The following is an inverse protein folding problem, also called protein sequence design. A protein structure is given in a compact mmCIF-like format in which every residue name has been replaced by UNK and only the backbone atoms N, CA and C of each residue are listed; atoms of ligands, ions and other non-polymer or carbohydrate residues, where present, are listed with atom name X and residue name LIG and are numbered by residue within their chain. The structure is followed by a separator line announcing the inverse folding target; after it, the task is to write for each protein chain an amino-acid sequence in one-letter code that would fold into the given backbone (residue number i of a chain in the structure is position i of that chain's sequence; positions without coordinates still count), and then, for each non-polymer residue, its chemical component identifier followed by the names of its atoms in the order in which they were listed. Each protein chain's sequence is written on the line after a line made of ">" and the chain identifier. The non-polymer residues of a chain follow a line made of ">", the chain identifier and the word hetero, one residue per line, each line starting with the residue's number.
data_IF_965406044251
#
_entry.id   IF_965406044251
#
_cell.length_a   1.000
_cell.length_b   1.000
_cell.length_c   1.000
_cell.angle_alpha   90.00
_cell.angle_beta   90.00
_cell.angle_gamma   90.00
#
_symmetry.space_group_name_H-M   'P 1'
#
loop_
_entity.id
_entity.type
_entity.pdbx_description
1 polymer ?
#
# COMPACT_ATOMS: atom_id res chain seq x y z
N UNK A 1 0.94 -11.70 -9.52
CA UNK A 1 -0.37 -11.24 -10.15
C UNK A 1 0.04 -10.95 -11.21
N UNK A 2 0.82 -10.24 -11.74
CA UNK A 2 1.54 -10.37 -13.28
C UNK A 2 1.52 -11.56 -14.14
N UNK A 3 2.56 -12.57 -13.41
CA UNK A 3 2.52 -14.45 -13.71
C UNK A 3 1.55 -14.65 -14.11
N UNK A 4 0.34 -14.57 -13.02
CA UNK A 4 -0.69 -15.10 -13.47
C UNK A 4 -1.55 -14.27 -14.47
N UNK A 5 -1.88 -13.10 -14.69
CA UNK A 5 -2.15 -12.24 -15.98
C UNK A 5 -1.71 -12.91 -17.18
N UNK A 6 -0.38 -13.16 -17.18
CA UNK A 6 0.07 -13.58 -18.91
C UNK A 6 0.24 -14.61 -19.42
N UNK A 7 -0.20 -15.70 -18.33
CA UNK A 7 -0.65 -17.26 -18.00
C UNK A 7 -2.48 -17.16 -18.80
N UNK A 8 -3.02 -16.43 -18.41
CA UNK A 8 -4.69 -16.33 -18.61
C UNK A 8 -4.33 -15.53 -20.03
N UNK A 9 -3.95 -14.30 -19.91
CA UNK A 9 -3.60 -14.01 -21.61
C UNK A 9 -3.41 -14.68 -22.79
N UNK A 10 -1.96 -15.63 -22.47
CA UNK A 10 -1.42 -16.49 -23.08
C UNK A 10 -2.93 -17.88 -23.47
N UNK A 11 -3.24 -18.55 -22.28
CA UNK A 11 -4.31 -19.41 -22.53
C UNK A 11 -5.66 -18.91 -23.54
N UNK A 12 -6.07 -18.07 -23.10
CA UNK A 12 -7.23 -17.42 -23.52
C UNK A 12 -7.34 -16.77 -24.64
N UNK A 13 -5.94 -16.56 -25.57
CA UNK A 13 -5.89 -15.53 -27.03
C UNK A 13 -6.26 -14.53 -26.62
N UNK A 14 -6.44 -13.89 -25.28
CA UNK A 14 -6.63 -12.31 -25.07
C UNK A 14 -5.98 -11.41 -25.87
N UNK A 15 -6.09 -10.35 -26.68
CA UNK A 15 -5.63 -9.15 -27.45
C UNK A 15 -5.52 -8.26 -26.32
N UNK A 16 -4.16 -8.61 -25.20
CA UNK A 16 -4.09 -7.58 -24.59
C UNK A 16 -2.62 -7.49 -23.90
N UNK A 17 -1.42 -6.80 -24.15
CA UNK A 17 -0.12 -6.92 -23.76
C UNK A 17 -0.18 -6.55 -22.24
N UNK A 18 0.21 -7.80 -21.61
CA UNK A 18 0.56 -7.31 -20.09
C UNK A 18 2.13 -7.17 -19.42
N UNK A 19 2.48 -5.90 -19.16
CA UNK A 19 3.76 -5.07 -18.92
C UNK A 19 3.60 -5.29 -16.91
N UNK A 20 4.80 -6.10 -16.49
CA UNK A 20 5.35 -5.43 -15.27
C UNK A 20 5.61 -3.87 -15.03
N UNK A 21 4.75 -3.30 -14.53
CA UNK A 21 5.78 -1.49 -14.07
C UNK A 21 6.09 -1.70 -12.87
N UNK A 22 7.52 -1.84 -12.60
CA UNK A 22 7.89 -1.37 -11.43
C UNK A 22 8.04 -0.38 -10.86
N UNK A 23 6.81 -0.19 -9.65
CA UNK A 23 7.04 1.16 -9.59
C UNK A 23 6.85 0.78 -7.28
N UNK A 24 6.81 1.80 -7.06
CA UNK A 24 6.56 2.35 -5.72
C UNK A 24 6.08 3.71 -5.16
N UNK A 25 4.97 3.72 -4.24
CA UNK A 25 4.63 5.51 -3.89
C UNK A 25 6.16 6.28 -3.88
N UNK A 26 6.72 5.74 -3.23
CA UNK A 26 8.20 6.82 -3.29
C UNK A 26 8.91 7.05 -4.29
N UNK A 27 9.26 5.99 -5.34
CA UNK A 27 9.92 6.03 -6.72
C UNK A 27 8.92 6.87 -7.68
N UNK A 28 7.85 7.12 -7.23
CA UNK A 28 6.82 7.98 -8.07
C UNK A 28 6.29 9.76 -7.93
N UNK A 29 6.99 10.03 -6.42
CA UNK A 29 7.03 10.66 -6.00
C UNK A 29 7.76 11.57 -5.60
N UNK A 30 9.28 10.84 -5.43
CA UNK A 30 10.82 12.00 -4.71
C UNK A 30 10.75 12.71 -6.60
N UNK A 31 10.24 12.35 -7.46
CA UNK A 31 10.75 12.92 -8.55
C UNK A 31 10.05 14.44 -9.21
N UNK A 32 8.35 14.33 -8.19
CA UNK A 32 7.53 15.30 -8.71
C UNK A 32 7.54 16.37 -7.12
N UNK A 33 8.60 15.87 -6.62
CA UNK A 33 8.54 16.80 -5.20
C UNK A 33 9.08 18.45 -5.27
N UNK A 34 9.38 18.91 -6.60
CA UNK A 34 9.93 19.78 -7.28
C UNK A 34 9.07 20.63 -7.57
N UNK A 35 7.73 20.23 -7.87
CA UNK A 35 6.32 20.16 -9.20
C UNK A 35 5.24 20.75 -7.38
N UNK A 36 5.11 20.59 -6.52
CA UNK A 36 4.34 20.82 -5.66
C UNK A 36 4.97 19.97 -4.10
N UNK A 37 5.63 21.49 -3.45
CA UNK A 37 6.41 21.71 -2.36
C UNK A 37 5.45 21.49 -0.92
N UNK A 38 4.49 21.47 -1.04
CA UNK A 38 3.28 21.00 -0.07
C UNK A 38 2.79 19.69 -0.25
N UNK A 39 2.70 18.99 -1.02
CA UNK A 39 1.78 17.87 -1.87
C UNK A 39 3.32 17.05 -1.01
N UNK A 40 4.78 17.28 -1.43
CA UNK A 40 6.10 16.65 -0.96
C UNK A 40 5.97 16.40 0.58
N UNK A 41 5.42 17.72 1.01
CA UNK A 41 5.83 17.98 2.76
C UNK A 41 4.30 17.35 3.73
N UNK A 42 3.57 16.92 2.91
CA UNK A 42 2.56 16.37 3.50
C UNK A 42 2.51 14.97 3.51
N UNK A 43 3.75 14.22 2.31
CA UNK A 43 3.87 12.90 2.13
C UNK A 43 5.33 12.64 3.02
N UNK A 44 6.21 13.73 2.98
CA UNK A 44 6.93 13.61 4.16
C UNK A 44 7.31 13.20 5.39
N UNK A 45 6.19 14.52 6.25
CA UNK A 45 5.59 14.32 7.05
C UNK A 45 4.44 13.12 7.10
N UNK A 46 4.26 12.52 6.74
CA UNK A 46 3.08 11.38 6.92
C UNK A 46 3.27 10.47 8.21
N UNK A 47 2.11 10.54 9.11
CA UNK A 47 2.35 9.90 10.21
C UNK A 47 2.58 8.11 9.89
N UNK A 48 3.74 7.57 10.12
CA UNK A 48 3.39 6.05 10.59
C UNK A 48 3.82 4.99 12.21
N UNK A 49 4.26 4.22 12.05
CA UNK A 49 4.52 3.22 13.17
C UNK A 49 5.76 3.94 12.94
N UNK A 50 6.34 4.12 14.71
CA UNK A 50 7.64 3.99 15.32
C UNK A 50 8.72 5.65 14.22
N UNK A 51 7.09 6.40 13.73
CA UNK A 51 7.81 7.71 12.86
C UNK A 51 9.09 7.91 13.62
N UNK A 52 10.75 8.37 12.65
CA UNK A 52 11.79 9.19 13.93
C UNK A 52 12.34 10.08 12.59
N UNK A 53 12.77 11.13 12.83
CA UNK A 53 13.45 12.11 12.04
C UNK A 53 14.52 11.45 10.77
N UNK A 54 14.92 10.56 11.20
CA UNK A 54 16.12 9.62 9.95
C UNK A 54 14.90 8.77 9.25
N UNK A 55 13.66 8.48 9.45
CA UNK A 55 12.72 7.91 8.88
C UNK A 55 11.91 9.13 7.71
N UNK A 56 11.71 10.46 8.15
CA UNK A 56 11.41 11.48 7.60
C UNK A 56 11.89 11.83 6.40
N UNK A 57 13.07 12.26 6.84
CA UNK A 57 14.21 12.78 5.82
C UNK A 57 14.55 11.74 4.93
N UNK A 58 14.86 10.33 4.98
CA UNK A 58 14.88 9.15 4.10
C UNK A 58 13.55 9.38 3.34
N UNK A 59 12.34 9.85 3.25
CA UNK A 59 11.03 9.29 2.54
C UNK A 59 11.65 11.19 1.75
N UNK A 60 12.44 12.11 1.98
CA UNK A 60 12.86 13.20 1.01
C UNK A 60 13.87 13.11 0.15
N UNK A 61 14.46 11.61 0.50
CA UNK A 61 16.02 11.24 -0.50
C UNK A 61 17.21 11.46 -0.18
N UNK A 62 16.86 11.78 1.54
CA UNK A 62 18.47 12.78 1.63
C UNK A 62 19.25 11.61 2.11
N UNK A 63 20.64 11.75 1.64
CA UNK A 63 21.53 10.42 2.06
C UNK A 63 21.99 10.91 4.10
N UNK A 64 22.42 10.48 4.45
CA UNK A 64 22.82 10.04 5.78
C UNK A 64 24.26 11.52 6.36
N UNK A 65 24.30 12.07 5.21
CA UNK A 65 25.56 13.31 5.51
C UNK A 65 24.49 14.68 5.51
N UNK A 66 23.47 14.35 4.35
CA UNK A 66 22.61 15.61 4.27
C UNK A 66 22.05 15.54 5.39
N UNK A 67 21.40 14.68 6.15
CA UNK A 67 20.33 14.42 7.25
C UNK A 67 21.00 15.39 8.02
N UNK A 68 22.03 14.83 8.84
CA UNK A 68 22.71 15.22 9.56
C UNK A 68 22.75 17.03 9.60
N UNK A 69 23.29 17.41 8.46
CA UNK A 69 23.16 18.94 7.88
C UNK A 69 22.04 19.62 7.81
N UNK A 70 20.45 18.86 7.43
CA UNK A 70 19.61 19.66 7.79
C UNK A 70 18.95 19.28 9.22
N UNK A 71 19.21 18.49 9.67
CA UNK A 71 18.95 18.39 11.65
C UNK A 71 20.11 19.76 12.02
N UNK A 72 20.82 19.98 11.78
CA UNK A 72 21.77 21.14 12.49
C UNK A 72 21.24 22.17 12.07
N UNK A 73 20.41 22.42 10.90
CA UNK A 73 20.07 23.15 10.47
C UNK A 73 18.64 23.71 10.87
N UNK A 74 18.21 22.98 11.95
CA UNK A 74 16.97 22.92 12.17
C UNK A 74 17.57 22.70 13.65
N UNK A 75 18.53 23.10 14.36
CA UNK A 75 18.97 23.08 15.98
C UNK A 75 18.57 21.58 16.63
N UNK A 76 18.81 20.67 16.01
CA UNK A 76 18.21 19.31 16.11
C UNK A 76 19.01 18.08 16.03
N UNK A 77 20.65 18.39 17.08
CA UNK A 77 21.69 17.56 16.37
C UNK A 77 21.15 16.20 17.48
N UNK A 78 20.98 16.41 18.67
CA UNK A 78 21.35 15.49 19.98
C UNK A 78 20.56 13.89 19.90
N UNK A 79 19.86 13.79 18.80
CA UNK A 79 18.76 12.52 18.80
C UNK A 79 17.72 12.45 17.67
N UNK A 80 18.45 11.96 16.46
CA UNK A 80 17.97 11.73 15.05
C UNK A 80 17.04 10.38 15.42
N UNK A 81 17.07 9.72 16.00
CA UNK A 81 16.26 7.98 16.66
C UNK A 81 14.79 8.01 17.28
N UNK A 82 15.09 9.84 17.80
CA UNK A 82 13.57 9.81 19.02
C UNK A 82 12.45 9.74 17.86
N UNK A 83 11.60 9.09 18.60
CA UNK A 83 10.40 8.75 17.85
C UNK A 83 9.76 10.19 18.22
N UNK A 84 8.75 10.23 16.64
CA UNK A 84 8.18 11.10 16.49
C UNK A 84 6.61 11.19 16.85
N UNK A 85 5.97 12.01 18.09
CA UNK A 85 4.69 11.63 17.63
C UNK A 85 3.56 12.57 17.02
N UNK A 86 2.46 12.12 16.62
CA UNK A 86 1.37 12.45 15.54
C UNK A 86 1.60 13.75 15.98
N UNK A 87 1.15 14.17 16.75
CA UNK A 87 1.21 15.84 17.53
C UNK A 87 2.47 16.69 17.14
N UNK A 88 3.53 16.41 16.52
CA UNK A 88 4.52 16.91 16.74
C UNK A 88 4.96 17.07 15.08
N UNK A 89 4.28 16.22 14.50
CA UNK A 89 4.25 16.36 12.86
C UNK A 89 3.68 17.81 12.22
N UNK A 90 2.92 18.43 12.42
CA UNK A 90 2.74 19.71 11.85
C UNK A 90 4.05 20.64 12.46
N UNK A 91 4.37 20.90 13.17
CA UNK A 91 5.46 21.74 13.67
C UNK A 91 6.56 21.02 13.11
N UNK A 92 7.06 19.93 12.92
CA UNK A 92 8.06 19.38 12.26
C UNK A 92 8.32 19.84 10.41
N UNK A 93 6.55 20.02 10.15
CA UNK A 93 6.17 19.94 8.63
C UNK A 93 7.06 21.83 8.67
N UNK A 94 6.18 22.49 9.35
CA UNK A 94 6.45 23.41 9.33
C UNK A 94 7.89 23.86 9.22
N UNK A 95 8.53 23.55 10.33
CA UNK A 95 10.24 23.98 10.44
C UNK A 95 11.11 23.18 8.96
N UNK A 96 10.71 22.15 9.04
CA UNK A 96 11.05 21.96 7.08
C UNK A 96 10.64 22.85 5.62
N UNK A 97 9.72 23.50 6.31
CA UNK A 97 9.32 24.22 5.17
C UNK A 97 9.89 25.50 4.98
N UNK A 98 10.12 25.86 6.38
CA UNK A 98 11.14 26.90 6.44
C UNK A 98 13.07 27.18 7.24
N UNK A 99 13.09 26.02 5.98
CA UNK A 99 14.58 25.30 6.33
C UNK A 99 15.24 25.38 4.69
N UNK A 100 16.29 26.61 4.71
CA UNK A 100 16.26 26.22 2.97
C UNK A 100 17.41 25.43 3.24
N UNK A 101 18.14 25.01 3.39
CA UNK A 101 19.22 23.50 3.49
C UNK A 101 18.48 22.29 3.35
N UNK A 102 17.02 22.32 4.18
CA UNK A 102 16.54 21.04 3.39
C UNK A 102 15.82 20.98 2.05
N UNK A 103 14.99 22.74 1.57
CA UNK A 103 14.57 22.84 0.43
C UNK A 103 15.36 22.72 -1.17
N UNK A 104 16.60 23.00 -0.68
CA UNK A 104 17.86 23.17 -1.92
C UNK A 104 17.93 21.71 -1.87
N UNK A 105 18.26 20.57 -1.04
CA UNK A 105 18.63 19.41 -1.04
C UNK A 105 17.12 18.36 -1.89
N UNK A 106 16.02 18.87 -1.00
CA UNK A 106 14.69 18.27 -1.76
C UNK A 106 14.73 18.57 -2.63
N UNK A 107 14.46 19.59 -3.83
CA UNK A 107 14.43 20.13 -4.84
C UNK A 107 15.60 19.57 -5.82
N UNK A 108 17.24 19.83 -5.91
CA UNK A 108 18.01 18.75 -6.23
C UNK A 108 17.64 17.17 -6.32
N UNK A 109 17.57 16.00 -5.32
CA UNK A 109 17.32 14.99 -5.43
C UNK A 109 15.79 14.43 -6.36
N UNK A 110 14.82 15.74 -6.28
CA UNK A 110 13.88 15.59 -7.14
C UNK A 110 13.98 15.92 -8.62
N UNK A 111 14.60 16.87 -8.85
CA UNK A 111 15.15 17.00 -10.42
C UNK A 111 16.02 15.72 -10.90
N UNK A 112 17.22 15.56 -9.80
CA UNK A 112 18.33 13.79 -10.80
C UNK A 112 17.08 12.97 -10.75
N UNK A 113 16.10 12.88 -9.74
CA UNK A 113 15.36 11.74 -10.00
C UNK A 113 14.76 10.94 -10.90
N UNK A 114 13.80 12.99 -12.07
CA UNK A 114 13.00 13.11 -13.09
C UNK A 114 13.27 12.22 -14.66
N UNK A 115 14.52 12.28 -14.79
CA UNK A 115 14.93 11.86 -16.41
C UNK A 115 15.11 10.39 -16.30
N UNK A 116 15.51 9.82 -15.52
CA UNK A 116 15.54 8.42 -15.32
C UNK A 116 14.27 7.66 -15.17
N UNK A 117 13.12 7.91 -14.58
CA UNK A 117 11.97 7.72 -13.98
C UNK A 117 11.18 7.95 -15.50
N UNK A 118 11.17 9.19 -15.99
CA UNK A 118 10.59 9.50 -17.25
C UNK A 118 11.20 8.54 -18.40
N UNK A 119 12.33 8.38 -18.56
CA UNK A 119 12.85 7.45 -19.39
C UNK A 119 12.34 5.66 -19.10
N UNK A 120 12.40 5.24 -17.97
CA UNK A 120 11.83 4.14 -17.71
C UNK A 120 10.14 4.52 -18.07
N UNK A 121 9.43 4.98 -18.41
CA UNK A 121 7.71 5.14 -17.69
C UNK A 121 7.58 5.36 -19.85
N UNK A 122 8.74 6.04 -20.41
CA UNK A 122 8.51 5.62 -22.16
C UNK A 122 8.82 4.39 -22.63
N UNK A 123 10.02 3.88 -21.64
CA UNK A 123 10.26 2.68 -22.62
C UNK A 123 9.43 1.91 -21.93
N UNK A 124 8.30 1.26 -20.82
CA UNK A 124 7.08 0.81 -20.71
C UNK A 124 5.93 1.19 -21.20
N UNK A 125 6.11 2.43 -22.33
CA UNK A 125 4.98 2.42 -23.17
C UNK A 125 3.71 3.41 -22.78
N UNK A 126 3.66 3.66 -21.56
CA UNK A 126 3.12 4.55 -20.83
C UNK A 126 2.69 5.82 -21.81
N UNK A 127 3.71 6.58 -22.77
CA UNK A 127 3.66 7.46 -24.03
C UNK A 127 3.50 7.13 -25.20
N UNK A 128 2.88 5.86 -25.33
CA UNK A 128 2.95 5.15 -27.04
C UNK A 128 2.14 5.92 -27.69
N UNK A 129 1.11 6.16 -26.57
CA UNK A 129 -0.50 6.96 -27.07
C UNK A 129 -1.63 5.85 -27.78
N UNK A 130 -1.04 4.36 -27.59
CA UNK A 130 -1.85 3.61 -27.47
C UNK A 130 -3.25 3.24 -26.09
N UNK A 131 -3.87 2.05 -26.18
CA UNK A 131 -4.81 2.46 -24.83
C UNK A 131 -4.38 1.40 -24.26
N UNK A 132 -3.91 2.03 -22.97
CA UNK A 132 -3.93 1.47 -21.74
C UNK A 132 -4.50 1.18 -20.35
N UNK A 133 -3.99 0.51 -19.51
CA UNK A 133 -4.46 0.12 -18.24
C UNK A 133 -3.76 0.11 -16.80
N UNK A 134 -3.57 0.82 -15.87
CA UNK A 134 -3.39 0.15 -14.28
C UNK A 134 -4.24 -0.60 -14.12
N UNK A 135 -3.36 -1.79 -13.59
CA UNK A 135 -3.88 -3.11 -13.04
C UNK A 135 -3.26 -2.94 -11.39
N UNK A 136 -4.17 -2.69 -10.06
CA UNK A 136 -3.34 -3.01 -9.01
C UNK A 136 -4.31 -3.64 -7.54
N UNK A 137 -3.68 -4.29 -6.82
CA UNK A 137 -4.84 -5.02 -5.58
C UNK A 137 -5.65 -3.39 -5.19
N UNK A 138 -4.91 -1.90 -5.07
CA UNK A 138 -5.50 -0.97 -4.38
C UNK A 138 -4.50 -0.14 -3.30
N UNK A 139 -5.30 0.73 -2.33
CA UNK A 139 -7.22 0.40 -1.92
C UNK A 139 -7.63 1.65 -1.58
N UNK A 140 -6.88 2.68 -1.83
CA UNK A 140 -7.33 4.17 -2.12
C UNK A 140 -6.61 4.74 -3.21
N UNK A 141 -6.63 4.35 -4.50
CA UNK A 141 -6.29 5.10 -5.58
C UNK A 141 -5.22 5.87 -6.11
N UNK A 142 -4.08 6.13 -5.05
CA UNK A 142 -3.24 6.91 -4.94
C UNK A 142 -2.18 6.98 -5.78
N UNK A 143 -1.54 5.64 -6.34
CA UNK A 143 -0.62 5.55 -7.31
C UNK A 143 -1.17 5.81 -8.75
N UNK A 144 -2.54 5.43 -9.26
CA UNK A 144 -2.96 6.06 -10.98
C UNK A 144 -3.06 7.39 -10.32
N UNK A 145 -3.49 8.48 -9.64
CA UNK A 145 -3.47 9.72 -9.13
C UNK A 145 -1.93 10.12 -9.91
N UNK A 146 -0.69 9.61 -9.21
CA UNK A 146 0.04 10.21 -8.62
C UNK A 146 0.67 10.13 -10.15
N UNK A 147 0.74 8.91 -10.75
CA UNK A 147 1.20 8.26 -12.14
C UNK A 147 0.41 9.18 -13.59
N UNK A 148 -0.99 9.53 -12.94
CA UNK A 148 -1.43 10.28 -13.84
C UNK A 148 -1.25 11.85 -14.06
N UNK A 149 -0.98 12.30 -13.40
CA UNK A 149 0.44 13.59 -13.07
C UNK A 149 1.82 13.58 -13.68
N UNK A 150 2.15 12.78 -12.99
CA UNK A 150 3.36 12.11 -13.99
C UNK A 150 3.42 12.26 -15.80
N UNK A 151 2.41 11.57 -15.82
CA UNK A 151 2.08 11.01 -17.44
C UNK A 151 1.60 12.80 -17.72
N UNK A 152 0.99 13.31 -17.38
CA UNK A 152 0.41 14.52 -17.61
C UNK A 152 1.53 15.77 -17.82
N UNK A 153 2.19 15.77 -17.18
CA UNK A 153 3.49 16.31 -17.13
C UNK A 153 4.26 16.35 -18.10
N UNK A 154 4.19 15.10 -18.73
CA UNK A 154 5.34 14.72 -19.16
C UNK A 154 4.73 14.46 -21.11
N UNK A 155 3.28 15.33 -20.92
CA UNK A 155 2.49 15.83 -22.52
C UNK A 155 1.35 14.55 -22.65
N UNK A 156 1.14 13.50 -22.10
CA UNK A 156 0.09 12.67 -21.97
C UNK A 156 -0.77 13.20 -21.59
N UNK A 157 -2.34 13.16 -22.66
CA UNK A 157 -3.66 14.04 -22.76
C UNK A 157 -4.71 12.79 -22.30
N UNK A 158 -4.31 11.43 -22.60
CA UNK A 158 -5.66 10.88 -22.16
C UNK A 158 -5.10 10.03 -20.61
N UNK A 159 -5.67 10.37 -19.79
CA UNK A 159 -5.83 9.51 -18.00
C UNK A 159 -5.74 7.98 -18.26
N UNK A 160 -5.56 7.35 -17.37
CA UNK A 160 -5.41 6.33 -17.35
C UNK A 160 -6.59 5.23 -16.88
N UNK A 161 -7.33 4.83 -17.57
CA UNK A 161 -8.39 3.74 -16.53
C UNK A 161 -7.29 2.84 -15.77
N UNK A 162 -8.06 2.39 -14.28
CA UNK A 162 -7.46 1.44 -13.12
C UNK A 162 -8.42 1.05 -12.86
N UNK A 163 -7.89 -0.53 -13.32
CA UNK A 163 -8.58 -1.74 -12.82
C UNK A 163 -7.97 -2.47 -10.91
N UNK A 164 -9.08 -2.81 -10.01
CA UNK A 164 -8.96 -2.44 -8.64
C UNK A 164 -9.31 -3.81 -8.09
N UNK A 165 -8.65 -4.97 -7.37
CA UNK A 165 -9.45 -5.36 -6.90
C UNK A 165 -10.35 -5.00 -5.68
N UNK A 166 -10.20 -3.83 -5.37
CA UNK A 166 -11.36 -3.42 -4.25
C UNK A 166 -10.44 -1.89 -3.69
N UNK A 167 -11.65 -0.80 -3.71
CA UNK A 167 -11.06 0.36 -3.22
C UNK A 167 -12.26 0.77 -2.09
N UNK A 168 -11.29 1.41 -0.46
CA UNK A 168 -11.78 2.08 0.12
C UNK A 168 -12.42 2.94 0.39
N UNK A 169 -11.37 3.76 -0.46
CA UNK A 169 -11.48 5.29 -0.85
C UNK A 169 -11.00 6.19 -1.92
N UNK A 170 -11.03 7.17 -2.37
CA UNK A 170 -10.33 7.47 -3.46
C UNK A 170 -9.84 8.64 -3.01
N UNK A 171 -8.79 9.33 -3.96
CA UNK A 171 -7.98 10.71 -3.61
C UNK A 171 -8.91 11.68 -4.32
N UNK A 172 -9.05 12.81 -3.73
CA UNK A 172 -9.61 13.96 -3.80
C UNK A 172 -9.35 14.24 -5.53
N UNK A 173 -10.42 14.88 -6.00
CA UNK A 173 -10.30 15.75 -7.55
C UNK A 173 -10.10 14.57 -8.75
N UNK A 174 -9.95 13.28 -8.48
CA UNK A 174 -10.38 12.15 -9.23
C UNK A 174 -11.26 11.93 -10.56
N UNK A 175 -11.74 11.65 -11.18
CA UNK A 175 -12.37 11.07 -12.38
C UNK A 175 -13.38 9.55 -11.44
N UNK A 176 -14.08 9.54 -10.81
CA UNK A 176 -14.78 7.95 -10.39
C UNK A 176 -14.97 6.68 -11.41
N UNK A 177 -15.38 7.30 -12.69
CA UNK A 177 -15.57 6.46 -14.04
C UNK A 177 -14.19 5.61 -14.56
N UNK A 178 -13.22 6.25 -13.74
CA UNK A 178 -11.87 5.82 -14.57
C UNK A 178 -11.41 4.92 -12.98
N UNK A 179 -11.32 4.41 -11.92
CA UNK A 179 -11.58 3.17 -10.73
C UNK A 179 -12.27 2.06 -10.77
N UNK A 180 -12.16 1.19 -12.13
CA UNK A 180 -13.31 0.12 -11.58
C UNK A 180 -12.82 -0.94 -10.78
N UNK A 181 -13.86 -1.17 -9.82
CA UNK A 181 -13.49 -2.40 -8.97
C UNK A 181 -13.91 -3.51 -8.78
N UNK A 182 -13.24 -4.36 -8.53
CA UNK A 182 -13.57 -6.08 -8.68
C UNK A 182 -14.90 -6.24 -7.44
N UNK A 183 -14.37 -5.93 -6.60
CA UNK A 183 -15.06 -7.05 -4.95
C UNK A 183 -15.81 -6.19 -4.49
N UNK A 184 -14.89 -4.59 -3.86
CA UNK A 184 -15.88 -3.70 -3.14
C UNK A 184 -15.28 -2.12 -3.99
N UNK A 185 -16.24 -1.62 -3.52
CA UNK A 185 -16.52 0.23 -4.08
C UNK A 185 -16.09 1.20 -2.93
N UNK A 186 -15.91 2.01 -2.93
CA UNK A 186 -15.57 3.38 -1.98
C UNK A 186 -17.19 3.21 -0.95
N UNK A 187 -18.23 3.81 -1.86
CA UNK A 187 -19.74 3.61 -1.59
C UNK A 187 -20.52 2.86 -1.36
N UNK A 188 -19.61 1.35 -1.79
CA UNK A 188 -20.79 0.16 -1.41
C UNK A 188 -20.14 -0.97 -1.25
N UNK A 189 -20.39 -2.43 -1.18
CA UNK A 189 -20.25 -3.68 -0.53
C UNK A 189 -19.75 -3.80 0.28
N UNK A 190 -20.24 -3.29 1.68
CA UNK A 190 -20.27 -3.16 3.07
C UNK A 190 -19.63 -4.38 3.66
N UNK A 191 -20.01 -5.44 3.38
CA UNK A 191 -19.49 -7.16 3.58
C UNK A 191 -18.07 -7.66 2.59
N UNK A 192 -17.88 -7.08 1.44
CA UNK A 192 -16.79 -7.48 1.00
C UNK A 192 -15.47 -6.51 1.85
N UNK A 193 -15.36 -5.30 1.85
CA UNK A 193 -14.75 -4.72 2.72
C UNK A 193 -14.22 -5.11 4.24
N UNK A 194 -15.70 -5.70 5.14
CA UNK A 194 -15.60 -6.18 6.53
C UNK A 194 -14.85 -7.28 6.57
N UNK A 195 -14.58 -8.10 5.40
CA UNK A 195 -14.67 -9.61 5.33
C UNK A 195 -13.08 -9.57 4.70
N UNK A 196 -12.36 -8.97 4.23
CA UNK A 196 -11.47 -8.61 3.46
C UNK A 196 -10.05 -8.17 4.21
N UNK A 197 -9.32 -8.70 4.42
CA UNK A 197 -8.08 -8.14 5.27
C UNK A 197 -6.89 -7.66 3.62
N UNK A 198 -6.47 -6.53 3.52
CA UNK A 198 -5.91 -6.13 2.33
C UNK A 198 -4.37 -6.36 3.07
N UNK A 199 -3.67 -5.77 4.36
CA UNK A 199 -2.52 -6.81 4.57
C UNK A 199 -2.16 -7.85 4.46
N UNK A 200 -2.86 -9.00 4.41
CA UNK A 200 -2.63 -10.34 4.47
C UNK A 200 -3.01 -10.61 2.85
N UNK A 201 -3.14 -10.29 2.16
CA UNK A 201 -3.30 -10.11 0.65
C UNK A 201 -2.05 -9.51 0.16
N UNK A 202 -1.72 -8.34 0.28
CA UNK A 202 -0.11 -7.87 0.28
C UNK A 202 1.05 -8.25 0.58
N UNK A 203 1.22 -9.42 1.89
CA UNK A 203 2.03 -10.16 1.78
C UNK A 203 2.20 -11.56 1.50
N UNK A 204 0.96 -12.27 1.10
CA UNK A 204 0.85 -13.51 0.18
C UNK A 204 1.46 -12.91 -1.36
N UNK A 205 1.03 -12.22 -1.81
CA UNK A 205 1.20 -11.56 -3.12
C UNK A 205 2.22 -10.38 -3.79
N UNK A 206 3.19 -10.85 -2.19
CA UNK A 206 4.45 -9.76 -2.34
C UNK A 206 5.28 -10.22 -3.46
N UNK A 207 6.18 -8.86 -4.36
CA UNK A 207 7.35 -9.30 -5.55
C UNK A 207 8.73 -10.26 -4.83
N UNK A 208 9.19 -11.16 -5.06
CA UNK A 208 10.37 -11.26 -4.77
C UNK A 208 11.99 -10.62 -4.52
N UNK A 209 11.75 -9.09 -4.88
CA UNK A 209 12.30 -8.16 -5.16
C UNK A 209 12.08 -6.89 -3.87
N UNK A 210 12.98 -6.02 -3.14
CA UNK A 210 12.80 -5.15 -2.56
C UNK A 210 11.84 -4.08 -3.08
N UNK A 211 11.08 -2.99 -2.66
CA UNK A 211 10.63 -2.30 -3.48
C UNK A 211 11.59 -1.21 -4.32
N UNK A 212 10.77 -1.00 -5.14
CA UNK A 212 11.34 0.30 -6.41
C UNK A 212 11.92 1.50 -5.39
N UNK A 213 12.70 2.02 -5.67
CA UNK A 213 13.53 3.57 -4.63
C UNK A 213 13.61 4.33 -6.31
N UNK A 214 13.87 3.79 -7.17
CA UNK A 214 14.15 4.86 -8.32
C UNK A 214 14.56 4.40 -9.72
N UNK A 215 14.80 4.71 -10.70
CA UNK A 215 15.65 4.50 -11.86
C UNK A 215 16.85 4.71 -12.53
N UNK A 216 17.86 3.86 -12.83
CA UNK A 216 18.99 4.28 -13.39
C UNK A 216 19.12 4.13 -15.15
N UNK A 217 19.52 4.73 -15.92
CA UNK A 217 20.00 4.48 -16.91
C UNK A 217 21.25 3.85 -17.65
N UNK A 218 21.27 2.14 -18.30
CA UNK A 218 22.46 2.14 -18.45
C UNK A 218 22.40 1.42 -20.16
N UNK A 219 23.23 2.01 -20.93
CA UNK A 219 23.56 1.66 -21.74
C UNK A 219 21.87 2.19 -22.62
N UNK A 220 21.45 3.30 -22.81
CA UNK A 220 20.46 3.73 -22.87
C UNK A 220 19.00 2.90 -22.88
N UNK A 221 19.02 1.67 -21.34
CA UNK A 221 18.02 1.15 -21.35
C UNK A 221 17.92 1.74 -19.89
N UNK A 222 16.74 2.08 -19.12
CA UNK A 222 15.92 2.37 -17.87
C UNK A 222 15.89 0.80 -17.46
N UNK A 223 16.46 0.97 -15.71
CA UNK A 223 16.19 -0.53 -15.68
C UNK A 223 15.87 0.28 -13.64
N UNK A 224 14.52 -0.62 -13.16
CA UNK A 224 14.10 -0.06 -11.65
C UNK A 224 15.75 -0.76 -10.75
N UNK A 225 16.07 0.48 -9.38
CA UNK A 225 17.07 0.13 -8.45
C UNK A 225 15.79 -0.38 -7.39
N UNK A 226 15.88 -1.45 -7.15
CA UNK A 226 15.14 -1.48 -5.95
C UNK A 226 16.01 -2.03 -4.90
N UNK A 227 15.28 -1.70 -3.33
CA UNK A 227 15.92 -1.73 -2.03
C UNK A 227 16.11 -3.57 -1.55
N UNK A 228 17.53 -3.84 -0.36
CA UNK A 228 17.39 -4.78 -0.46
C UNK A 228 16.67 -5.88 0.40
N UNK A 229 16.31 -7.07 -0.56
CA UNK A 229 15.81 -7.94 0.39
C UNK A 229 16.70 -9.01 0.86
N UNK A 230 16.61 -9.82 2.33
CA UNK A 230 17.21 -11.10 2.35
C UNK A 230 17.07 -12.13 1.59
N UNK A 231 18.17 -12.48 1.85
CA UNK A 231 17.68 -14.07 1.11
C UNK A 231 16.89 -15.29 1.62
N UNK A 232 16.63 -15.36 2.56
CA UNK A 232 16.02 -16.06 3.19
C UNK A 232 14.11 -15.96 2.97
N UNK A 233 14.06 -14.41 2.94
CA UNK A 233 12.61 -13.67 2.20
C UNK A 233 12.41 -13.87 0.97
N UNK A 234 13.39 -13.65 0.39
CA UNK A 234 13.14 -14.10 -1.09
C UNK A 234 13.01 -15.61 -1.50
N UNK A 235 13.68 -16.00 -1.20
CA UNK A 235 13.48 -17.80 -0.96
C UNK A 235 11.94 -18.35 -0.55
N UNK A 236 11.60 -17.98 0.05
CA UNK A 236 10.27 -17.64 0.95
C UNK A 236 9.02 -17.39 -0.20
N UNK A 237 9.39 -15.99 -0.52
CA UNK A 237 8.49 -15.85 -1.35
C UNK A 237 9.07 -16.58 -2.90
N UNK A 238 9.93 -16.72 -3.45
CA UNK A 238 9.62 -17.24 -4.66
C UNK A 238 8.92 -18.95 -4.23
N UNK A 239 9.28 -19.58 -3.15
CA UNK A 239 8.34 -20.91 -2.93
C UNK A 239 6.76 -21.10 -2.79
N UNK A 240 6.46 -19.65 -2.24
CA UNK A 240 5.04 -19.44 -2.47
C UNK A 240 4.25 -19.20 -3.58
N UNK A 241 5.48 -18.20 -4.41
CA UNK A 241 5.08 -18.61 -5.72
C UNK A 241 5.21 -19.83 -6.48
N UNK A 242 6.25 -20.54 -6.36
CA UNK A 242 5.67 -21.79 -7.17
C UNK A 242 4.52 -22.44 -7.36
N UNK A 243 4.06 -22.52 -5.99
CA UNK A 243 3.09 -22.97 -4.92
C UNK A 243 1.80 -22.20 -5.86
N UNK A 244 1.75 -21.19 -5.93
CA UNK A 244 0.55 -20.47 -6.55
C UNK A 244 0.35 -20.76 -8.22
N UNK A 245 1.79 -20.41 -8.59
CA UNK A 245 1.99 -20.37 -9.83
C UNK A 245 1.48 -22.26 -10.86
N UNK A 246 1.65 -23.16 -9.67
CA UNK A 246 1.32 -24.41 -10.33
C UNK A 246 -0.35 -24.42 -10.06
N UNK A 247 -0.82 -24.07 -9.06
CA UNK A 247 -2.71 -24.28 -9.15
C UNK A 247 -2.84 -22.91 -10.14
N UNK A 248 -2.57 -21.83 -10.80
CA UNK A 248 -2.74 -21.05 -11.62
C UNK A 248 -2.98 -21.95 -12.94
N UNK A 249 -1.81 -22.19 -13.21
CA UNK A 249 -1.90 -23.16 -14.75
C UNK A 249 -2.66 -24.13 -14.88
N UNK A 250 -2.90 -25.06 -13.50
CA UNK A 250 -3.83 -26.00 -13.49
C UNK A 250 -5.26 -25.59 -13.37
N UNK A 251 -5.34 -24.26 -12.91
CA UNK A 251 -7.08 -23.80 -13.32
C UNK A 251 -6.89 -22.99 -14.36
N UNK A 252 -6.20 -22.38 -15.15
CA UNK A 252 -6.46 -21.62 -16.58
C UNK A 252 -6.30 -23.39 -17.54
N UNK A 253 -5.35 -24.40 -17.15
CA UNK A 253 -5.99 -25.24 -18.17
C UNK A 253 -8.01 -25.76 -18.61
N UNK A 254 -8.13 -25.74 -16.95
CA UNK A 254 -10.01 -26.48 -16.88
C UNK A 254 -10.40 -25.29 -17.28
N UNK A 255 -10.07 -23.88 -17.07
CA UNK A 255 -11.03 -22.90 -17.82
C UNK A 255 -12.05 -22.86 -18.70
N UNK A 256 -13.32 -23.80 -18.99
CA UNK A 256 -13.76 -23.55 -20.00
C UNK A 256 -14.72 -22.08 -20.05
N UNK A 257 -13.91 -20.87 -20.38
CA UNK A 257 -15.04 -19.71 -20.76
C UNK A 257 -15.13 -19.05 -18.99
N UNK A 258 -14.87 -17.47 -18.98
CA UNK A 258 -15.58 -16.99 -17.67
C UNK A 258 -16.72 -16.75 -17.44
N UNK A 259 -17.87 -18.33 -17.15
CA UNK A 259 -18.76 -18.13 -16.65
C UNK A 259 -18.98 -18.96 -15.13
N UNK A 260 -18.24 -17.73 -14.50
CA UNK A 260 -18.06 -17.74 -12.81
C UNK A 260 -18.87 -17.86 -11.73
N UNK A 261 -20.07 -17.87 -11.89
CA UNK A 261 -21.44 -17.19 -10.75
C UNK A 261 -21.00 -18.18 -9.58
N UNK A 262 -20.72 -19.09 -9.83
CA UNK A 262 -20.97 -20.49 -8.79
C UNK A 262 -19.34 -20.81 -7.84
N UNK A 263 -18.17 -20.56 -8.85
CA UNK A 263 -17.35 -20.43 -8.52
C UNK A 263 -16.57 -19.24 -7.91
N UNK A 264 -16.75 -18.18 -8.03
CA UNK A 264 -17.16 -16.91 -7.83
C UNK A 264 -17.34 -16.63 -5.86
N UNK A 265 -18.33 -17.00 -6.15
CA UNK A 265 -19.63 -17.30 -4.78
C UNK A 265 -18.69 -18.72 -3.58
N UNK A 266 -17.56 -20.00 -3.58
CA UNK A 266 -16.86 -20.67 -3.93
C UNK A 266 -15.83 -19.96 -3.35
N UNK A 267 -14.89 -18.95 -4.08
CA UNK A 267 -13.73 -18.23 -3.69
C UNK A 267 -14.07 -17.00 -2.86
N UNK A 268 -15.44 -16.09 -3.31
CA UNK A 268 -15.46 -15.41 -2.00
C UNK A 268 -15.88 -15.90 -0.52
N UNK A 269 -16.20 -16.82 -0.20
CA UNK A 269 -16.42 -18.16 0.68
C UNK A 269 -15.27 -18.46 1.51
N UNK A 270 -14.44 -19.01 0.38
CA UNK A 270 -13.37 -19.68 1.15
C UNK A 270 -11.91 -18.19 1.73
N UNK A 271 -12.13 -17.06 1.05
CA UNK A 271 -11.22 -15.67 0.92
C UNK A 271 -11.49 -15.28 2.64
N UNK A 272 -13.62 -15.23 2.70
CA UNK A 272 -13.78 -14.97 4.04
C UNK A 272 -13.08 -15.63 5.00
N UNK A 273 -13.16 -16.86 5.00
CA UNK A 273 -12.90 -17.88 6.09
C UNK A 273 -11.16 -17.46 6.53
N UNK A 274 -10.68 -17.71 5.52
CA UNK A 274 -8.99 -17.63 5.72
C UNK A 274 -8.78 -15.88 5.85
N UNK A 275 -9.59 -14.87 5.66
CA UNK A 275 -9.22 -13.78 6.29
C UNK A 275 -9.58 -13.37 7.66
N UNK A 276 -10.63 -13.85 7.86
CA UNK A 276 -11.64 -13.56 8.99
C UNK A 276 -12.20 -14.76 10.09
N UNK A 277 -11.31 -15.85 10.24
CA UNK A 277 -11.72 -17.07 10.99
C UNK A 277 -10.41 -18.00 10.43
N UNK A 278 -9.88 -17.62 10.01
CA UNK A 278 -8.37 -18.69 9.85
C UNK A 278 -8.19 -19.37 10.58
N UNK A 279 -7.85 -20.97 10.41
CA UNK A 279 -7.59 -22.64 11.26
C UNK A 279 -5.86 -21.75 12.15
N UNK A 280 -5.48 -22.78 12.83
CA UNK A 280 -4.28 -22.51 13.87
C UNK A 280 -2.95 -22.58 12.61
N UNK A 281 -2.99 -23.00 12.14
CA UNK A 281 -2.20 -23.72 10.97
C UNK A 281 -1.78 -22.51 10.16
N UNK A 282 -3.19 -21.91 9.18
CA UNK A 282 -3.16 -20.67 8.84
C UNK A 282 -2.57 -19.41 9.03
N UNK A 283 -2.69 -19.19 10.22
CA UNK A 283 -2.42 -18.28 11.29
C UNK A 283 -0.82 -18.22 11.60
N UNK A 284 -0.26 -19.63 12.06
CA UNK A 284 1.11 -19.99 11.67
C UNK A 284 1.82 -19.15 11.01
N UNK A 285 1.25 -19.95 9.23
CA UNK A 285 1.96 -20.18 8.27
C UNK A 285 2.31 -18.55 7.88
N UNK A 286 0.80 -17.87 7.66
CA UNK A 286 0.62 -17.04 7.34
C UNK A 286 1.38 -15.73 8.42
N UNK A 287 0.63 -16.03 9.41
CA UNK A 287 0.95 -15.02 10.37
C UNK A 287 2.38 -14.33 11.19
N UNK A 288 3.37 -15.31 10.38
CA UNK A 288 4.85 -15.00 10.17
C UNK A 288 5.25 -14.30 9.34
N UNK A 289 4.47 -14.14 8.45
CA UNK A 289 4.99 -13.19 6.69
C UNK A 289 5.24 -12.15 7.58
N UNK A 290 6.62 -11.77 7.13
CA UNK A 290 6.82 -9.88 7.40
C UNK A 290 6.22 -9.11 6.56
N UNK A 291 5.36 -7.65 7.56
CA UNK A 291 4.92 -6.90 7.11
C UNK A 291 5.23 -5.48 7.64
N UNK A 292 5.75 -4.11 6.63
CA UNK A 292 5.63 -2.94 7.33
C UNK A 292 4.51 -1.93 6.41
N UNK A 293 4.09 -1.02 6.97
CA UNK A 293 3.37 0.08 6.61
C UNK A 293 4.31 1.05 6.43
N UNK A 294 5.05 1.56 5.86
CA UNK A 294 6.16 2.53 6.21
C UNK A 294 6.63 2.70 4.80
N UNK A 295 6.21 4.02 4.44
CA UNK A 295 6.83 4.33 2.98
C UNK A 295 7.85 3.64 2.33
N UNK A 296 9.21 3.70 3.20
CA UNK A 296 10.23 2.96 2.67
C UNK A 296 10.35 1.66 3.07
N UNK A 297 9.18 1.07 3.86
CA UNK A 297 9.24 -0.83 4.21
C UNK A 297 10.02 -1.06 5.75
N UNK A 298 10.64 0.72 6.25
CA UNK A 298 11.69 0.06 7.31
C UNK A 298 10.64 -0.73 8.57
N UNK A 299 11.43 -1.63 8.57
CA UNK A 299 11.26 -3.06 9.84
C UNK A 299 10.12 -3.94 9.44
N UNK A 300 10.49 -5.19 9.83
CA UNK A 300 10.13 -6.30 9.87
C UNK A 300 9.22 -7.26 11.36
N UNK A 301 7.80 -6.55 10.58
CA UNK A 301 6.93 -7.07 11.72
C UNK A 301 6.25 -8.12 11.28
N UNK A 302 5.71 -9.27 12.09
CA UNK A 302 5.12 -10.20 11.75
C UNK A 302 3.51 -10.11 11.55
N UNK A 303 3.16 -10.22 10.62
CA UNK A 303 1.74 -9.90 10.16
C UNK A 303 0.76 -10.26 11.22
N UNK A 304 0.92 -10.84 11.84
CA UNK A 304 0.24 -11.24 12.98
C UNK A 304 0.72 -12.41 14.28
N UNK A 305 1.41 -10.99 15.05
CA UNK A 305 2.05 -11.17 16.60
C UNK A 305 1.43 -11.85 17.66
N UNK A 306 1.67 -12.82 18.19
CA UNK A 306 1.02 -13.11 19.45
C UNK A 306 0.85 -12.05 20.39
N UNK A 307 -0.43 -11.90 20.74
CA UNK A 307 -0.90 -11.31 22.04
C UNK A 307 -1.14 -11.57 23.16
N UNK A 308 -1.33 -10.52 24.01
CA UNK A 308 -1.40 -11.19 25.64
C UNK A 308 -3.45 -10.56 25.69
N UNK A 309 -4.22 -11.37 26.38
CA UNK A 309 -5.46 -10.96 26.67
C UNK A 309 -5.64 -9.65 26.89
N UNK A 310 -5.35 -8.75 27.30
CA UNK A 310 -5.14 -7.10 27.26
C UNK A 310 -5.02 -6.99 26.04
N UNK A 311 -4.02 -6.92 25.22
CA UNK A 311 -3.86 -6.70 24.21
C UNK A 311 -4.97 -6.53 22.97
N UNK A 312 -5.39 -8.03 23.08
CA UNK A 312 -6.58 -8.59 22.54
C UNK A 312 -7.76 -7.87 22.67
N UNK A 313 -8.05 -7.50 23.74
CA UNK A 313 -8.77 -6.68 24.61
C UNK A 313 -9.24 -5.41 24.15
N UNK A 314 -8.30 -4.55 23.35
CA UNK A 314 -7.75 -3.38 23.23
C UNK A 314 -8.32 -2.53 21.11
N UNK A 315 -8.66 -3.89 21.18
CA UNK A 315 -9.49 -4.04 19.95
C UNK A 315 -10.60 -4.43 19.48
N UNK A 316 -11.66 -4.19 20.89
CA UNK A 316 -12.75 -4.57 21.23
C UNK A 316 -13.91 -3.07 20.81
N UNK A 317 -14.50 -3.34 20.61
CA UNK A 317 -15.84 -1.86 19.90
C UNK A 317 -15.50 -0.69 20.81
N UNK A 318 -15.43 -1.28 22.22
CA UNK A 318 -15.57 0.48 22.95
C UNK A 318 -13.90 0.99 23.38
N UNK A 319 -13.56 0.30 23.17
CA UNK A 319 -11.57 0.69 23.14
C UNK A 319 -10.97 1.41 22.12
N UNK A 320 -11.57 0.39 21.03
CA UNK A 320 -11.21 1.20 19.59
C UNK A 320 -11.96 2.70 19.38
N UNK A 321 -13.67 2.73 19.26
CA UNK A 321 -14.15 3.69 19.69
C UNK A 321 -13.79 5.10 20.48
N UNK A 322 -13.54 4.99 21.97
CA UNK A 322 -12.83 6.04 22.81
C UNK A 322 -11.36 6.26 22.32
N UNK A 323 -10.44 5.33 22.26
CA UNK A 323 -9.24 6.15 20.95
C UNK A 323 -9.49 6.80 19.94
N UNK A 324 -10.71 6.03 18.62
CA UNK A 324 -10.63 7.01 17.84
C UNK A 324 -11.46 8.36 18.37
N UNK A 325 -12.40 8.24 18.86
CA UNK A 325 -13.05 9.96 19.52
C UNK A 325 -12.18 10.88 20.15
N UNK A 326 -11.07 10.68 20.54
CA UNK A 326 -9.77 11.27 21.41
C UNK A 326 -9.95 11.14 22.86
N UNK A 327 -11.23 10.45 23.67
CA UNK A 327 -11.31 10.57 24.69
C UNK A 327 -10.44 9.88 25.58
N UNK A 328 -9.98 8.66 24.63
CA UNK A 328 -8.69 8.07 25.35
C UNK A 328 -7.25 8.16 24.88
N UNK A 329 -6.31 8.83 25.47
CA UNK A 329 -5.26 8.90 24.98
C UNK A 329 -4.03 7.59 25.06
N UNK A 330 -4.78 6.70 24.30
CA UNK A 330 -3.81 5.30 24.53
C UNK A 330 -3.14 4.85 23.59
N UNK A 331 -2.11 4.27 23.40
CA UNK A 331 -1.44 3.82 21.97
C UNK A 331 -2.00 2.43 22.26
N UNK A 332 -2.55 2.13 21.29
CA UNK A 332 -3.10 0.56 20.96
C UNK A 332 -1.81 -0.57 19.96
N UNK A 333 -1.45 -1.43 20.62
CA UNK A 333 -0.47 -2.58 19.37
C UNK A 333 -1.43 -2.58 18.21
N UNK A 334 -1.35 -2.18 17.82
CA UNK A 334 -1.87 -2.59 15.89
C UNK A 334 -1.00 -3.82 15.50
N UNK A 335 -1.84 -4.23 14.98
CA UNK A 335 -1.78 -5.70 14.08
C UNK A 335 -2.36 -5.78 12.65
N UNK A 336 -1.12 -6.20 11.79
CA UNK A 336 -1.78 -5.97 10.45
C UNK A 336 -3.05 -7.35 10.19
N UNK A 337 -2.92 -8.36 10.87
CA UNK A 337 -3.70 -9.29 10.72
C UNK A 337 -4.48 -9.65 12.05
N UNK A 338 -5.46 -9.05 12.64
CA UNK A 338 -6.04 -9.11 14.35
C UNK A 338 -6.67 -10.69 14.55
N UNK A 339 -7.26 -10.92 13.17
CA UNK A 339 -7.77 -12.16 13.28
C UNK A 339 -7.06 -13.12 13.38
N UNK A 340 -5.52 -13.28 12.51
CA UNK A 340 -4.68 -14.51 12.85
C UNK A 340 -4.25 -14.34 14.45
N UNK A 341 -3.84 -13.01 14.58
CA UNK A 341 -3.23 -12.76 15.97
C UNK A 341 -4.17 -13.27 17.25
N UNK A 342 -5.60 -13.40 17.12
CA UNK A 342 -6.27 -13.53 17.61
C UNK A 342 -6.57 -15.46 18.00
N UNK A 343 -6.20 -15.72 17.08
CA UNK A 343 -5.79 -17.04 16.39
C UNK A 343 -5.13 -18.26 17.64
N UNK A 344 -3.36 -17.93 17.11
CA UNK A 344 -2.31 -17.77 17.59
C UNK A 344 -2.31 -17.73 19.10
N UNK A 345 -2.98 -16.44 19.83
CA UNK A 345 -3.05 -15.89 21.11
C UNK A 345 -3.81 -17.23 22.37
N UNK A 346 -4.68 -17.58 21.34
CA UNK A 346 -5.84 -18.17 22.97
C UNK A 346 -6.63 -18.75 21.80
N UNK A 347 -7.03 -20.52 22.20
CA UNK A 347 -8.20 -21.13 21.87
C UNK A 347 -9.65 -20.46 21.88
N UNK A 348 -9.79 -19.69 22.93
CA UNK A 348 -10.92 -19.40 23.13
C UNK A 348 -11.26 -17.75 22.53
N UNK A 349 -10.64 -17.45 21.59
CA UNK A 349 -10.78 -16.40 21.06
C UNK A 349 -12.02 -16.00 20.11
N UNK A 350 -13.14 -16.71 20.35
CA UNK A 350 -13.99 -16.31 19.09
C UNK A 350 -15.28 -14.74 19.79
N UNK A 351 -14.84 -14.72 21.37
CA UNK A 351 -15.61 -13.35 21.59
C UNK A 351 -14.58 -11.74 21.07
N UNK A 352 -13.55 -12.31 21.01
CA UNK A 352 -12.31 -11.24 20.68
C UNK A 352 -13.10 -10.87 18.39
N UNK A 353 -13.22 -11.82 18.24
CA UNK A 353 -13.30 -12.30 16.75
C UNK A 353 -14.15 -11.49 16.84
N UNK A 354 -15.47 -11.62 17.45
CA UNK A 354 -16.72 -11.14 17.46
C UNK A 354 -16.68 -9.64 17.91
N UNK A 355 -16.34 -9.19 18.76
CA UNK A 355 -16.31 -7.48 19.42
C UNK A 355 -15.23 -6.70 17.70
N UNK A 356 -14.36 -7.17 17.35
CA UNK A 356 -13.54 -6.79 16.66
C UNK A 356 -14.31 -6.89 14.51
N UNK A 357 -15.15 -7.72 15.01
CA UNK A 357 -15.66 -7.81 13.68
C UNK A 357 -17.38 -6.44 13.44
N UNK A 358 -17.61 -6.10 14.59
CA UNK A 358 -18.53 -5.17 15.12
C UNK A 358 -17.95 -4.11 15.04
N UNK A 359 -16.46 -3.74 15.47
CA UNK A 359 -15.65 -2.76 15.35
C UNK A 359 -15.59 -2.46 13.80
N UNK A 360 -15.64 -3.56 12.62
CA UNK A 360 -15.03 -3.33 11.30
C UNK A 360 -16.70 -3.06 10.70
N UNK A 361 -17.35 -3.56 11.06
CA UNK A 361 -18.58 -3.27 10.73
C UNK A 361 -18.60 -1.33 10.87
N UNK A 362 -18.54 -0.82 11.74
CA UNK A 362 -18.68 0.57 12.32
C UNK A 362 -17.84 1.57 11.73
N UNK A 363 -16.87 0.83 11.96
CA UNK A 363 -15.78 1.53 10.72
C UNK A 363 -15.95 1.76 9.23
N UNK A 364 -16.15 0.57 8.79
CA UNK A 364 -17.04 0.83 7.09
C UNK A 364 -18.13 1.28 6.93
N UNK A 365 -18.81 1.17 7.72
CA UNK A 365 -20.70 1.53 7.72
C UNK A 365 -20.17 3.63 7.19
N UNK A 366 -19.61 4.17 8.65
CA UNK A 366 -18.83 5.18 8.94
C UNK A 366 -18.29 6.12 8.11
N UNK A 367 -17.16 5.07 7.10
CA UNK A 367 -16.56 5.60 6.02
C UNK A 367 -17.50 5.75 4.62
N UNK A 368 -18.37 4.43 4.55
CA UNK A 368 -18.91 4.98 2.86
C UNK A 368 -20.49 5.90 3.28
N UNK A 369 -20.58 5.93 4.67
CA UNK A 369 -21.71 7.37 5.01
C UNK A 369 -20.65 8.70 4.35
N UNK A 370 -19.46 9.04 4.99
CA UNK A 370 -18.77 10.02 4.63
C UNK A 370 -18.60 10.17 3.23
N UNK A 371 -18.57 9.32 2.65
CA UNK A 371 -18.27 9.20 1.53
C UNK A 371 -19.61 9.62 0.61
N UNK A 372 -20.44 8.94 0.57
CA UNK A 372 -21.98 9.44 0.18
C UNK A 372 -22.58 11.03 0.03
N UNK A 373 -21.78 10.74 1.38
CA UNK A 373 -22.32 12.67 1.85
C UNK A 373 -21.52 13.70 1.13
N UNK A 374 -19.91 13.15 1.18
CA UNK A 374 -19.22 13.48 0.48
C UNK A 374 -19.42 14.32 -1.26
N UNK A 375 -20.21 12.94 -1.55
CA UNK A 375 -20.56 13.11 -3.40
C UNK A 375 -21.81 13.43 -3.42
N UNK A 376 -23.23 13.28 -3.00
CA UNK A 376 -24.50 13.25 -2.80
C UNK A 376 -24.16 15.38 -3.00
N UNK A 377 -23.71 16.08 -2.74
CA UNK A 377 -23.49 17.23 -3.03
C UNK A 377 -22.95 17.74 -4.06
N UNK A 378 -22.69 16.98 -5.29
CA UNK A 378 -22.09 17.31 -6.16
C UNK A 378 -22.74 16.98 -7.64
N UNK A 379 -24.35 16.19 -7.61
CA UNK A 379 -25.39 16.52 -8.29
C UNK A 379 -26.20 17.89 -8.55
#
# INVERSE_FOLDING_TARGET
>A
MYQAASVYVQKLDLPVECRYLSCSRYSLRLPMYHLNLEEALDYICRDSIDADYTKLLNRAGLTAQEQTQVLKALGMEENPGTKIRYAQLPHIKNALRQCPVFLELLRQHSLEAMPPLAGYLRQEGLLDGVEDALVDSGWVGSMQRTLNQLLTSMGRTRPLEGYYWGLYELPEGVERNRYHCYDFSPEGQLRGKVNFNNNVFEAVFTAPHGMTLGYREEGGTFFPVYDRISREKQTAIETLEGVLMGYIRQDACQMAALEGGLQRRRVRKLLKLFMTQPTREESELFGSLGFCDDVLEYGNRCLAPVMTSRELGQHHVLPKLLVQTGLWKKEIRETAWYEGSVVRSTPSGSYHLLQYRIYKYLLYIRQMLRWRIKHATGK
#
